data_IF_225414303721
#
_entry.id   IF_225414303721
#
_cell.length_a   1.000
_cell.length_b   1.000
_cell.length_c   1.000
_cell.angle_alpha   90.00
_cell.angle_beta   90.00
_cell.angle_gamma   90.00
#
_symmetry.space_group_name_H-M   'P 1'
#
loop_
_entity.id
_entity.type
_entity.pdbx_description
1 polymer ?
#
# COMPACT_ATOMS: atom_id res chain seq x y z
N UNK A 1 -19.81 -2.34 1.87
CA UNK A 1 -19.24 -1.23 2.50
C UNK A 1 -17.55 -1.41 1.73
N UNK A 2 -16.92 -0.01 1.42
CA UNK A 2 -16.20 0.10 0.48
C UNK A 2 -14.45 -1.01 0.33
N UNK A 3 -14.04 -1.30 1.23
CA UNK A 3 -12.79 -2.18 1.17
C UNK A 3 -13.27 -3.87 0.39
N UNK A 4 -14.96 -4.17 1.05
CA UNK A 4 -14.82 -5.02 0.17
C UNK A 4 -15.14 -5.09 -1.06
N UNK A 5 -16.26 -3.91 -1.45
CA UNK A 5 -16.06 -3.90 -3.15
C UNK A 5 -14.88 -3.45 -3.68
N UNK A 6 -13.99 -2.93 -3.39
CA UNK A 6 -12.61 -2.90 -3.95
C UNK A 6 -11.37 -4.10 -4.04
N UNK A 7 -11.70 -4.94 -2.68
CA UNK A 7 -11.06 -5.91 -2.39
C UNK A 7 -9.78 -5.75 -1.62
N UNK A 8 -9.29 -6.01 -0.48
CA UNK A 8 -8.60 -5.76 0.58
C UNK A 8 -6.78 -5.84 -0.13
N UNK A 9 -6.90 -6.72 -0.78
CA UNK A 9 -5.68 -6.92 -1.56
C UNK A 9 -5.52 -5.48 -2.54
N UNK A 10 -6.25 -4.78 -2.79
CA UNK A 10 -5.60 -3.96 -3.95
C UNK A 10 -5.85 -2.26 -3.00
N UNK A 11 -5.87 -2.40 -2.16
CA UNK A 11 -6.03 -1.05 -1.25
C UNK A 11 -4.71 -1.24 -0.08
N UNK A 12 -4.21 -0.46 -0.25
CA UNK A 12 -2.70 0.07 0.43
C UNK A 12 -2.58 1.01 1.45
N UNK A 13 -2.76 0.53 2.54
CA UNK A 13 -2.12 2.23 3.48
C UNK A 13 -0.68 2.19 3.55
N UNK A 14 -0.10 3.72 3.47
CA UNK A 14 0.76 4.42 3.50
C UNK A 14 0.77 5.25 4.53
N UNK A 15 1.67 4.70 5.61
CA UNK A 15 2.39 4.87 7.31
C UNK A 15 3.43 5.84 6.71
N UNK A 16 3.78 6.65 7.50
CA UNK A 16 5.06 7.63 8.17
C UNK A 16 5.47 6.80 9.22
N UNK A 17 7.16 6.08 8.92
CA UNK A 17 7.54 5.45 9.85
C UNK A 17 7.29 6.18 11.52
N UNK A 18 7.29 7.44 12.04
CA UNK A 18 7.07 7.78 13.00
C UNK A 18 5.85 7.49 13.66
N UNK A 19 4.83 7.33 12.97
CA UNK A 19 3.41 7.11 13.64
C UNK A 19 3.13 6.07 13.94
N UNK A 20 2.61 5.46 15.53
CA UNK A 20 2.49 4.94 16.16
C UNK A 20 0.99 4.93 15.90
N UNK A 21 0.45 4.05 15.08
CA UNK A 21 -1.01 3.90 14.45
C UNK A 21 -1.27 2.53 15.46
N UNK A 22 -2.56 3.08 16.08
CA UNK A 22 -3.65 1.63 16.17
C UNK A 22 -4.01 0.69 14.94
N UNK A 23 -4.26 -0.47 15.14
CA UNK A 23 -4.61 -1.13 13.88
C UNK A 23 -5.96 -1.95 14.14
N UNK A 24 -7.11 -0.93 13.97
CA UNK A 24 -8.29 -2.01 13.63
C UNK A 24 -8.20 -3.03 13.50
N UNK A 25 -9.19 -4.08 13.41
CA UNK A 25 -9.90 -5.33 13.20
C UNK A 25 -10.55 -4.88 11.91
N UNK A 26 -10.66 -3.68 11.25
CA UNK A 26 -11.68 -3.52 9.78
C UNK A 26 -10.18 -3.43 9.19
N UNK A 27 -9.14 -2.43 8.68
CA UNK A 27 -8.13 -2.70 8.17
C UNK A 27 -7.01 -3.78 8.30
N UNK A 28 -7.74 -5.44 8.78
CA UNK A 28 -6.72 -6.48 8.75
C UNK A 28 -6.55 -7.00 6.97
N UNK A 29 -5.61 -7.41 7.02
CA UNK A 29 -5.61 -7.73 5.52
C UNK A 29 -5.04 -7.07 4.17
N UNK A 30 -5.02 -5.70 5.08
CA UNK A 30 -4.61 -4.59 3.63
C UNK A 30 -3.34 -4.15 3.44
N UNK A 31 -3.00 -4.28 2.54
CA UNK A 31 -1.50 -4.15 2.27
C UNK A 31 -1.18 -2.56 3.11
N UNK A 32 0.34 -2.65 3.70
CA UNK A 32 1.03 -1.67 4.34
C UNK A 32 2.24 -1.32 3.67
N UNK A 33 2.56 -0.18 3.93
CA UNK A 33 3.63 0.20 3.44
C UNK A 33 4.34 1.68 4.06
N UNK A 34 5.28 1.37 4.57
CA UNK A 34 6.01 2.70 5.28
C UNK A 34 6.57 3.86 4.82
N UNK A 35 6.77 4.88 4.96
CA UNK A 35 7.72 5.81 4.42
C UNK A 35 8.10 6.72 5.78
N UNK A 36 9.21 7.50 5.20
CA UNK A 36 9.88 8.16 6.49
C UNK A 36 9.62 9.48 5.81
N UNK A 37 10.70 10.22 4.86
CA UNK A 37 10.45 11.39 4.60
C UNK A 37 9.32 12.07 3.54
N UNK A 38 9.31 11.19 2.54
CA UNK A 38 8.90 11.02 1.62
C UNK A 38 7.96 9.82 1.09
N UNK A 39 6.57 10.22 0.97
CA UNK A 39 6.20 9.20 0.30
C UNK A 39 6.29 8.47 -1.01
N UNK A 40 7.43 9.25 -1.97
CA UNK A 40 8.17 8.64 -3.14
C UNK A 40 9.11 7.70 -2.79
N UNK A 41 9.62 7.39 -1.49
CA UNK A 41 10.29 6.29 -0.94
C UNK A 41 9.66 4.78 -1.26
N UNK A 42 8.17 4.52 -0.68
CA UNK A 42 7.51 3.94 -1.06
C UNK A 42 6.95 3.09 -2.59
N UNK A 43 7.45 4.23 -3.59
CA UNK A 43 6.98 3.67 -5.17
C UNK A 43 7.47 2.49 -5.52
N UNK A 44 8.43 2.11 -4.88
CA UNK A 44 9.24 0.56 -5.47
C UNK A 44 8.55 -0.20 -4.88
N UNK A 45 8.31 -0.71 -3.09
CA UNK A 45 7.93 -1.33 -2.94
C UNK A 45 6.17 -0.99 -3.44
N UNK A 46 5.80 -0.68 -3.75
CA UNK A 46 3.85 -0.68 -4.11
C UNK A 46 4.07 -0.92 -5.52
N UNK A 47 4.80 -0.78 -6.64
CA UNK A 47 5.23 -1.32 -7.70
C UNK A 47 5.22 -2.56 -7.60
N UNK A 48 6.20 -3.56 -6.78
CA UNK A 48 6.64 -4.86 -6.55
C UNK A 48 5.05 -5.64 -6.75
N UNK A 49 4.41 -4.99 -5.50
CA UNK A 49 3.37 -5.62 -4.89
C UNK A 49 1.95 -5.98 -6.34
N UNK A 50 1.73 -4.26 -6.54
CA UNK A 50 1.23 -3.86 -7.77
C UNK A 50 1.39 -5.62 -9.10
N UNK A 51 2.33 -5.43 -9.33
CA UNK A 51 3.32 -6.51 -10.24
C UNK A 51 2.93 -7.74 -9.64
N UNK A 52 3.08 -8.22 -8.26
CA UNK A 52 2.73 -9.66 -8.08
C UNK A 52 1.15 -9.78 -7.52
N UNK A 53 0.17 -8.82 -7.82
CA UNK A 53 -1.05 -8.87 -8.02
C UNK A 53 -1.34 -9.24 -9.51
N UNK A 54 -0.95 -8.68 -9.93
CA UNK A 54 -0.96 -9.35 -11.52
C UNK A 54 -2.02 -7.79 -12.34
N UNK A 55 -1.59 -6.22 -10.95
CA UNK A 55 -1.78 -5.78 -11.66
C UNK A 55 -0.44 -4.64 -12.78
N UNK A 56 -0.49 -4.47 -14.08
CA UNK A 56 0.43 -4.02 -15.07
C UNK A 56 0.68 -2.35 -14.19
N UNK A 57 1.87 -2.20 -14.18
CA UNK A 57 2.08 -1.09 -13.79
C UNK A 57 3.33 -0.59 -14.77
N UNK A 58 3.20 0.68 -15.81
CA UNK A 58 4.23 1.34 -16.86
C UNK A 58 5.13 1.70 -15.66
N UNK A 59 6.61 1.02 -15.45
CA UNK A 59 7.63 1.59 -14.66
C UNK A 59 8.76 2.48 -15.78
N UNK A 60 8.68 2.57 -16.47
CA UNK A 60 9.43 3.48 -17.17
C UNK A 60 10.17 5.08 -17.13
N UNK A 61 9.40 5.35 -15.98
CA UNK A 61 9.43 6.63 -15.15
C UNK A 61 9.86 6.46 -13.68
N UNK A 62 10.01 5.37 -12.92
CA UNK A 62 10.12 5.11 -12.01
C UNK A 62 11.71 5.93 -11.27
#
# INVERSE_FOLDING_TARGET
MMLAHLGRRRVAILMKSDVKMERPSDIQGLLYMSFKDNVEEAKVSLVKEMAHQGIRVDVKTL
#
